data_IF_176729630413
#
_entry.id   IF_176729630413
#
_cell.length_a   1.000
_cell.length_b   1.000
_cell.length_c   1.000
_cell.angle_alpha   90.00
_cell.angle_beta   90.00
_cell.angle_gamma   90.00
#
_symmetry.space_group_name_H-M   'P 1'
#
loop_
_entity.id
_entity.type
_entity.pdbx_description
1 polymer ?
#
# COMPACT_ATOMS: atom_id res chain seq x y z
N UNK A 1 -50.14 32.93 -37.23
CA UNK A 1 -51.16 32.56 -36.42
C UNK A 1 -50.10 32.95 -34.67
N UNK A 2 -50.74 33.38 -33.76
CA UNK A 2 -50.23 33.33 -32.61
C UNK A 2 -50.51 32.32 -31.83
N UNK A 3 -49.18 31.30 -31.61
CA UNK A 3 -48.96 30.38 -30.93
C UNK A 3 -50.09 30.61 -29.82
N UNK A 4 -50.62 29.07 -29.47
CA UNK A 4 -51.41 29.37 -28.65
C UNK A 4 -50.68 28.55 -27.57
N UNK A 5 -51.40 28.76 -26.42
CA UNK A 5 -51.13 28.60 -24.79
C UNK A 5 -50.39 27.13 -24.86
N UNK A 6 -50.87 26.34 -25.59
CA UNK A 6 -50.70 25.01 -25.25
C UNK A 6 -49.38 24.24 -26.16
N UNK A 7 -49.19 25.05 -27.46
CA UNK A 7 -47.92 25.28 -28.20
C UNK A 7 -46.82 25.25 -27.41
N UNK A 8 -46.76 26.45 -26.52
CA UNK A 8 -45.41 27.27 -25.76
C UNK A 8 -45.67 26.28 -24.51
N UNK A 9 -46.54 25.69 -23.71
CA UNK A 9 -46.26 24.39 -22.68
C UNK A 9 -45.49 23.78 -23.33
N UNK A 10 -45.70 23.05 -24.51
CA UNK A 10 -45.22 21.60 -25.31
C UNK A 10 -43.55 21.82 -25.52
N UNK A 11 -43.82 23.23 -25.96
CA UNK A 11 -42.10 23.52 -26.19
C UNK A 11 -41.48 23.79 -25.11
N UNK A 12 -41.87 24.15 -23.55
CA UNK A 12 -41.23 24.39 -22.55
C UNK A 12 -41.31 22.47 -22.11
N UNK A 13 -42.00 22.04 -22.62
CA UNK A 13 -41.66 20.77 -22.11
C UNK A 13 -40.51 19.67 -22.89
N UNK A 14 -40.14 20.12 -24.20
CA UNK A 14 -39.12 19.37 -24.75
C UNK A 14 -37.92 19.97 -24.09
N UNK A 15 -38.05 21.12 -23.30
CA UNK A 15 -36.56 21.63 -23.06
C UNK A 15 -36.45 21.02 -21.60
N UNK A 16 -36.78 20.44 -20.77
CA UNK A 16 -36.93 19.62 -19.55
C UNK A 16 -35.90 18.41 -19.61
N UNK A 17 -35.52 18.02 -20.67
CA UNK A 17 -34.30 16.78 -20.84
C UNK A 17 -32.84 17.55 -20.02
N UNK A 18 -32.96 18.88 -20.67
CA UNK A 18 -31.41 19.80 -20.55
C UNK A 18 -31.83 20.13 -18.68
N UNK A 19 -32.72 20.32 -18.53
CA UNK A 19 -33.07 20.69 -16.99
C UNK A 19 -32.68 19.24 -15.78
N UNK A 20 -33.07 18.45 -16.63
CA UNK A 20 -32.69 17.18 -15.94
C UNK A 20 -31.47 16.94 -15.87
N UNK A 21 -30.81 17.03 -16.62
CA UNK A 21 -29.15 16.76 -17.02
C UNK A 21 -28.51 18.03 -16.01
N UNK A 22 -28.86 18.96 -15.99
CA UNK A 22 -27.77 20.14 -15.34
C UNK A 22 -28.50 19.69 -13.73
N UNK A 23 -29.77 19.36 -13.56
CA UNK A 23 -29.98 18.50 -12.17
C UNK A 23 -29.16 17.25 -11.69
N UNK A 24 -28.72 16.52 -12.43
CA UNK A 24 -27.81 15.46 -12.20
C UNK A 24 -26.37 15.65 -12.22
N UNK A 25 -26.34 16.88 -12.98
CA UNK A 25 -24.91 17.10 -12.81
C UNK A 25 -24.67 17.90 -11.75
N UNK A 26 -25.49 18.62 -11.18
CA UNK A 26 -25.26 19.52 -9.68
C UNK A 26 -25.32 18.69 -8.45
N UNK A 27 -26.52 17.87 -8.51
CA UNK A 27 -26.54 17.28 -7.18
C UNK A 27 -26.11 15.20 -7.31
N UNK A 28 -25.70 15.03 -8.24
CA UNK A 28 -25.29 13.70 -8.38
C UNK A 28 -26.09 12.63 -8.28
N UNK A 29 -27.03 12.77 -8.07
CA UNK A 29 -28.61 11.94 -7.82
C UNK A 29 -29.19 11.24 -8.89
N UNK A 30 -27.86 10.26 -9.44
CA UNK A 30 -28.44 9.40 -10.34
C UNK A 30 -29.74 9.01 -10.65
N UNK A 31 -30.13 7.93 -9.50
CA UNK A 31 -31.81 7.48 -9.47
C UNK A 31 -32.71 8.57 -9.25
N UNK A 32 -32.72 9.49 -9.11
CA UNK A 32 -33.32 11.03 -8.85
C UNK A 32 -33.70 11.31 -10.40
N UNK A 33 -32.64 11.37 -10.71
CA UNK A 33 -32.88 12.13 -12.00
C UNK A 33 -33.53 11.19 -13.39
N UNK A 34 -33.51 10.14 -13.22
CA UNK A 34 -34.02 8.71 -14.15
C UNK A 34 -35.43 8.66 -13.58
N UNK A 35 -35.50 8.41 -12.73
CA UNK A 35 -37.27 8.90 -12.15
C UNK A 35 -38.00 9.77 -12.83
N UNK A 36 -37.40 11.37 -12.59
CA UNK A 36 -37.71 12.50 -13.58
C UNK A 36 -37.50 12.10 -14.45
N UNK A 37 -36.53 11.95 -15.57
CA UNK A 37 -36.74 11.63 -17.13
C UNK A 37 -37.66 10.61 -16.96
N UNK A 38 -38.01 9.70 -16.36
CA UNK A 38 -39.13 8.68 -16.94
C UNK A 38 -40.38 9.45 -16.73
N UNK A 39 -40.17 9.87 -15.31
CA UNK A 39 -41.92 10.98 -15.61
C UNK A 39 -42.04 11.65 -16.41
N UNK A 40 -41.02 12.60 -16.77
CA UNK A 40 -41.54 13.43 -18.02
C UNK A 40 -41.39 13.03 -19.30
N UNK A 41 -40.93 11.64 -19.80
CA UNK A 41 -40.99 11.36 -21.17
C UNK A 41 -42.23 10.51 -21.21
N UNK A 42 -42.98 9.66 -19.92
CA UNK A 42 -44.14 9.45 -19.89
C UNK A 42 -45.33 10.12 -20.29
N UNK A 43 -45.17 11.82 -19.51
CA UNK A 43 -46.15 12.71 -19.38
C UNK A 43 -45.68 13.38 -20.96
N UNK A 44 -44.95 13.82 -21.38
CA UNK A 44 -45.00 13.82 -22.68
C UNK A 44 -45.76 12.98 -23.55
N UNK A 45 -45.30 11.69 -23.17
CA UNK A 45 -45.66 10.41 -24.82
C UNK A 45 -47.65 10.93 -24.16
N UNK A 46 -47.84 10.50 -23.44
CA UNK A 46 -49.55 10.86 -22.94
C UNK A 46 -50.05 12.18 -23.48
N UNK A 47 -49.44 13.29 -23.57
CA UNK A 47 -50.21 14.77 -23.48
C UNK A 47 -50.02 14.51 -25.68
N UNK A 48 -48.99 14.04 -25.66
CA UNK A 48 -48.72 13.91 -27.42
C UNK A 48 -49.64 12.96 -28.08
N UNK A 49 -50.29 11.86 -27.39
CA UNK A 49 -50.95 10.98 -27.78
C UNK A 49 -52.49 11.51 -27.87
N UNK A 50 -52.80 12.11 -26.15
CA UNK A 50 -54.58 12.20 -26.74
C UNK A 50 -54.51 13.46 -27.51
N UNK A 51 -53.69 14.08 -28.24
CA UNK A 51 -54.15 14.86 -29.56
C UNK A 51 -54.23 13.61 -30.95
N UNK A 52 -53.09 13.25 -31.39
CA UNK A 52 -53.27 12.04 -31.93
C UNK A 52 -53.58 10.89 -32.09
N UNK A 53 -55.08 10.74 -31.51
CA UNK A 53 -55.95 9.26 -31.50
C UNK A 53 -56.03 8.96 -30.32
N UNK A 54 -55.33 9.24 -29.37
CA UNK A 54 -55.68 7.99 -27.59
C UNK A 54 -54.93 6.93 -27.75
N UNK A 55 -55.25 5.92 -27.56
CA UNK A 55 -54.87 4.23 -27.51
C UNK A 55 -54.41 4.05 -28.48
N UNK A 56 -54.98 4.63 -29.37
CA UNK A 56 -54.49 4.14 -31.39
C UNK A 56 -53.02 4.86 -31.85
N UNK A 57 -52.69 5.80 -30.91
CA UNK A 57 -51.87 6.69 -31.27
C UNK A 57 -50.41 5.63 -31.56
N UNK A 58 -49.57 6.27 -32.83
CA UNK A 58 -48.46 5.64 -32.72
C UNK A 58 -47.42 5.93 -31.54
N UNK A 59 -47.35 6.93 -31.29
CA UNK A 59 -46.87 6.88 -30.07
C UNK A 59 -46.89 6.27 -28.19
N UNK A 60 -47.36 5.59 -28.48
CA UNK A 60 -47.46 4.30 -27.35
C UNK A 60 -46.59 3.47 -27.12
N UNK A 61 -46.05 3.11 -28.39
CA UNK A 61 -44.72 2.44 -28.71
C UNK A 61 -43.48 2.41 -27.96
N UNK A 62 -44.18 3.93 -27.87
CA UNK A 62 -42.44 5.20 -26.91
C UNK A 62 -42.81 4.69 -25.55
N UNK A 63 -43.64 4.26 -24.96
CA UNK A 63 -44.25 3.79 -23.48
C UNK A 63 -42.97 2.36 -23.16
N UNK A 64 -42.73 1.74 -24.01
CA UNK A 64 -41.81 0.73 -23.67
C UNK A 64 -40.19 1.06 -23.46
N UNK A 65 -39.97 2.32 -23.46
CA UNK A 65 -38.79 3.36 -23.81
C UNK A 65 -38.62 3.76 -22.15
N UNK A 66 -39.43 3.99 -22.17
CA UNK A 66 -39.38 4.57 -20.22
C UNK A 66 -39.15 3.65 -19.46
N UNK A 67 -39.20 2.70 -19.12
CA UNK A 67 -38.59 1.57 -18.33
C UNK A 67 -37.06 0.60 -18.48
N UNK A 68 -37.16 1.22 -19.71
CA UNK A 68 -35.82 0.90 -20.66
C UNK A 68 -34.71 1.66 -19.87
N UNK A 69 -35.03 3.07 -20.42
CA UNK A 69 -34.20 4.60 -19.56
C UNK A 69 -33.76 4.21 -18.15
N UNK A 70 -35.05 3.41 -17.26
CA UNK A 70 -34.40 3.45 -15.89
C UNK A 70 -34.13 2.86 -15.70
N UNK A 71 -33.67 1.59 -16.73
CA UNK A 71 -32.66 0.54 -16.24
C UNK A 71 -31.39 1.34 -16.27
N UNK A 72 -31.27 2.19 -16.82
CA UNK A 72 -29.72 2.53 -16.63
C UNK A 72 -29.06 2.98 -15.54
N UNK A 73 -30.58 3.32 -14.59
CA UNK A 73 -30.19 3.55 -13.04
C UNK A 73 -29.68 2.78 -11.98
N UNK A 74 -29.07 1.45 -12.57
CA UNK A 74 -29.01 0.60 -11.91
C UNK A 74 -29.85 0.22 -10.50
N UNK A 75 -31.37 0.83 -10.42
CA UNK A 75 -31.79 0.78 -9.21
C UNK A 75 -33.10 -0.09 -9.40
N UNK A 76 -33.05 -0.70 -8.86
CA UNK A 76 -34.42 -1.58 -9.83
C UNK A 76 -35.99 -1.19 -9.13
N UNK A 77 -35.83 0.06 -7.67
CA UNK A 77 -36.93 0.69 -7.40
C UNK A 77 -37.03 1.63 -8.55
N UNK A 78 -36.34 2.74 -9.23
CA UNK A 78 -36.60 3.37 -10.10
C UNK A 78 -37.02 2.55 -10.96
N UNK A 79 -36.74 1.62 -11.80
CA UNK A 79 -37.34 0.39 -12.80
C UNK A 79 -38.98 0.01 -12.49
N UNK A 80 -39.24 -0.25 -11.05
CA UNK A 80 -40.18 -0.70 -10.75
C UNK A 80 -41.37 0.54 -10.76
N UNK A 81 -40.88 1.66 -10.29
CA UNK A 81 -41.89 3.08 -10.49
C UNK A 81 -41.67 3.63 -11.50
N UNK A 82 -40.99 3.43 -12.80
CA UNK A 82 -41.52 3.98 -13.87
C UNK A 82 -41.91 2.60 -15.16
N UNK A 83 -41.80 1.34 -14.39
CA UNK A 83 -43.19 0.48 -15.11
C UNK A 83 -44.57 1.00 -14.06
N UNK A 84 -44.39 1.07 -13.74
CA UNK A 84 -45.51 1.51 -12.45
C UNK A 84 -46.64 3.21 -12.93
N UNK A 85 -45.25 4.07 -13.58
CA UNK A 85 -45.78 5.30 -14.12
C UNK A 85 -46.49 4.92 -15.23
N UNK A 86 -45.63 4.34 -16.52
CA UNK A 86 -46.04 3.75 -17.52
C UNK A 86 -46.99 3.51 -17.75
N UNK A 87 -47.29 2.33 -16.82
CA UNK A 87 -48.87 1.45 -16.66
C UNK A 87 -50.24 2.80 -16.26
N UNK A 88 -49.77 3.61 -15.37
CA UNK A 88 -50.95 4.35 -14.96
C UNK A 88 -51.17 5.48 -16.02
N UNK A 89 -49.87 5.57 -17.08
CA UNK A 89 -50.41 6.48 -18.16
C UNK A 89 -51.10 5.84 -19.13
N UNK A 90 -51.04 4.47 -19.33
CA UNK A 90 -51.81 4.04 -20.04
C UNK A 90 -52.98 4.11 -19.66
N UNK A 91 -53.49 3.80 -18.57
CA UNK A 91 -54.79 3.18 -18.28
C UNK A 91 -55.47 4.62 -18.42
N UNK A 92 -54.83 6.41 -17.86
CA UNK A 92 -55.46 7.18 -17.80
C UNK A 92 -55.73 7.82 -19.17
N UNK A 93 -54.84 7.22 -20.01
CA UNK A 93 -55.08 7.38 -21.39
C UNK A 93 -56.41 6.99 -21.86
N UNK A 94 -56.00 5.75 -21.26
CA UNK A 94 -57.35 4.80 -21.73
C UNK A 94 -58.72 5.14 -21.34
N UNK A 95 -58.82 5.37 -19.76
CA UNK A 95 -60.07 6.16 -19.14
C UNK A 95 -60.52 7.63 -19.85
N UNK A 96 -59.65 8.20 -20.31
CA UNK A 96 -59.92 9.39 -21.07
C UNK A 96 -60.79 9.18 -22.40
N UNK A 97 -60.22 8.09 -22.98
CA UNK A 97 -60.86 7.86 -24.47
C UNK A 97 -62.14 7.35 -24.40
N UNK A 98 -62.01 6.36 -23.21
CA UNK A 98 -63.32 5.80 -22.63
C UNK A 98 -64.38 6.69 -22.55
N UNK A 99 -64.31 7.47 -21.39
CA UNK A 99 -65.06 8.67 -21.15
C UNK A 99 -65.78 10.10 -22.46
N UNK A 100 -64.94 10.12 -23.48
CA UNK A 100 -65.11 10.59 -24.80
C UNK A 100 -64.14 11.89 -24.63
N UNK A 101 -63.43 12.24 -23.17
CA UNK A 101 -62.75 13.48 -22.56
C UNK A 101 -61.72 13.94 -23.71
N UNK A 102 -61.16 12.68 -24.70
CA UNK A 102 -59.73 13.06 -25.45
C UNK A 102 -60.44 14.03 -26.70
N UNK A 103 -59.53 15.34 -26.89
CA UNK A 103 -60.40 16.52 -28.47
C UNK A 103 -60.18 15.53 -29.50
N UNK A 104 -61.03 15.66 -30.43
CA UNK A 104 -61.34 15.06 -31.44
C UNK A 104 -59.83 15.44 -31.91
N UNK A 105 -59.29 14.12 -32.48
CA UNK A 105 -57.41 13.96 -32.92
C UNK A 105 -57.62 15.23 -34.08
N UNK A 106 -56.59 15.74 -33.99
CA UNK A 106 -56.36 16.36 -35.18
C UNK A 106 -55.67 15.66 -35.97
N UNK A 107 -56.38 15.12 -37.10
CA UNK A 107 -56.04 14.36 -37.77
C UNK A 107 -54.95 14.52 -39.27
N UNK A 108 -53.53 14.39 -39.22
CA UNK A 108 -52.68 14.58 -39.64
C UNK A 108 -53.00 14.20 -41.17
N UNK A 109 -53.28 14.92 -42.29
CA UNK A 109 -53.96 14.71 -43.48
C UNK A 109 -53.26 13.58 -43.75
N UNK A 110 -52.39 12.68 -43.49
CA UNK A 110 -51.43 11.62 -43.50
C UNK A 110 -51.74 10.37 -43.16
N UNK A 111 -51.24 9.53 -44.25
CA UNK A 111 -51.99 7.44 -43.75
C UNK A 111 -51.58 7.50 -42.41
N UNK A 112 -52.67 7.20 -41.33
CA UNK A 112 -52.14 6.62 -40.22
C UNK A 112 -51.23 5.44 -39.99
N UNK A 113 -50.99 4.53 -41.47
CA UNK A 113 -50.13 3.29 -41.22
C UNK A 113 -48.42 4.07 -41.23
N UNK A 114 -48.71 5.34 -41.81
CA UNK A 114 -47.31 5.66 -42.08
C UNK A 114 -46.60 6.69 -41.02
N UNK A 115 -47.78 7.12 -39.89
CA UNK A 115 -47.03 7.48 -38.96
C UNK A 115 -46.84 6.41 -37.67
N UNK A 116 -47.90 5.63 -37.71
CA UNK A 116 -47.60 4.80 -37.12
C UNK A 116 -46.13 3.98 -37.48
N UNK A 117 -45.71 3.84 -38.69
CA UNK A 117 -44.44 3.14 -39.38
C UNK A 117 -43.40 4.46 -38.70
N UNK A 118 -43.76 5.54 -38.58
CA UNK A 118 -42.18 6.58 -38.29
C UNK A 118 -42.30 6.45 -36.91
N UNK A 119 -43.55 6.38 -36.01
CA UNK A 119 -43.45 6.01 -34.36
C UNK A 119 -42.28 4.80 -34.40
N UNK A 120 -42.98 3.67 -34.50
CA UNK A 120 -42.50 2.43 -34.34
C UNK A 120 -41.03 1.94 -34.75
N UNK A 121 -40.34 3.01 -36.01
CA UNK A 121 -38.86 3.13 -36.58
C UNK A 121 -38.38 3.93 -35.59
N UNK A 122 -38.71 5.24 -34.88
CA UNK A 122 -38.42 6.23 -34.40
C UNK A 122 -37.94 5.78 -32.72
N UNK A 123 -38.46 4.80 -32.48
CA UNK A 123 -38.64 4.10 -31.21
C UNK A 123 -37.94 2.99 -30.97
N UNK A 124 -37.66 2.38 -32.47
CA UNK A 124 -36.53 0.88 -32.63
C UNK A 124 -34.85 1.47 -32.39
N UNK A 125 -34.77 2.80 -33.08
CA UNK A 125 -33.90 2.93 -33.29
C UNK A 125 -33.62 3.99 -32.18
N UNK A 126 -34.28 4.29 -30.89
CA UNK A 126 -33.82 4.90 -30.03
C UNK A 126 -33.37 3.76 -28.91
N UNK A 127 -34.55 2.40 -29.19
CA UNK A 127 -34.17 1.78 -27.93
C UNK A 127 -32.74 0.69 -28.42
N UNK A 128 -32.37 0.81 -29.87
CA UNK A 128 -31.02 0.26 -30.52
C UNK A 128 -29.83 1.30 -30.06
N UNK A 129 -30.09 2.08 -29.47
CA UNK A 129 -29.05 3.69 -29.68
C UNK A 129 -29.12 3.10 -27.63
N UNK A 130 -29.73 3.21 -27.00
CA UNK A 130 -29.88 2.54 -25.51
C UNK A 130 -29.39 1.33 -25.36
N UNK A 131 -29.94 0.49 -26.19
CA UNK A 131 -28.78 -1.30 -26.05
C UNK A 131 -27.66 -1.03 -26.47
N UNK A 132 -26.99 -0.27 -27.65
CA UNK A 132 -25.41 -0.01 -27.76
C UNK A 132 -24.59 0.38 -26.36
N UNK A 133 -25.48 1.71 -25.71
CA UNK A 133 -25.34 2.65 -24.87
C UNK A 133 -25.02 1.59 -23.16
N UNK A 134 -26.33 0.87 -23.35
CA UNK A 134 -25.60 0.01 -22.09
C UNK A 134 -24.36 -1.11 -22.51
N UNK A 135 -24.25 -1.62 -23.45
CA UNK A 135 -22.79 -2.22 -23.67
C UNK A 135 -22.03 -1.89 -23.46
N UNK A 136 -21.44 -0.38 -23.95
CA UNK A 136 -20.68 0.20 -23.76
C UNK A 136 -19.80 0.75 -22.82
N UNK A 137 -21.14 0.77 -21.69
CA UNK A 137 -20.79 1.29 -20.19
C UNK A 137 -20.28 0.05 -19.44
N UNK A 138 -21.19 -0.99 -19.87
CA UNK A 138 -20.75 -2.49 -18.94
C UNK A 138 -19.61 -2.70 -19.56
N UNK A 139 -18.99 -3.02 -20.83
CA UNK A 139 -17.40 -2.69 -21.58
C UNK A 139 -16.42 -1.97 -20.88
N UNK A 140 -16.57 -1.16 -20.58
CA UNK A 140 -15.99 0.03 -19.79
C UNK A 140 -15.95 -0.23 -18.36
N UNK A 141 -16.99 -0.95 -17.79
CA UNK A 141 -17.16 -1.43 -16.52
C UNK A 141 -15.80 -2.69 -16.17
N UNK A 142 -16.39 -3.47 -16.82
CA UNK A 142 -15.66 -4.80 -17.17
C UNK A 142 -13.44 -4.44 -17.22
N UNK A 143 -13.67 -3.73 -18.46
CA UNK A 143 -12.22 -3.35 -18.71
C UNK A 143 -11.52 -2.34 -17.16
N UNK A 144 -12.42 -2.01 -16.68
CA UNK A 144 -12.04 -0.80 -15.87
C UNK A 144 -11.47 -2.11 -14.29
N UNK A 145 -12.34 -2.66 -13.92
CA UNK A 145 -11.90 -3.54 -13.03
C UNK A 145 -10.93 -5.22 -13.63
N UNK A 146 -10.60 -5.39 -14.75
CA UNK A 146 -9.62 -6.16 -14.95
C UNK A 146 -7.85 -5.08 -15.27
N UNK A 147 -8.20 -3.92 -15.37
CA UNK A 147 -7.08 -3.13 -15.35
C UNK A 147 -7.01 -2.44 -13.78
N UNK A 148 -7.82 -2.58 -13.01
CA UNK A 148 -7.25 -2.57 -11.88
C UNK A 148 -6.71 -3.52 -11.27
N UNK A 149 -7.29 -4.63 -11.27
CA UNK A 149 -6.80 -5.98 -11.35
C UNK A 149 -5.25 -6.71 -11.39
N UNK A 150 -5.24 -6.11 -12.83
CA UNK A 150 -3.84 -6.52 -13.60
C UNK A 150 -2.85 -5.07 -12.80
N UNK A 151 -3.00 -3.78 -12.63
CA UNK A 151 -2.50 -2.79 -12.15
C UNK A 151 -2.16 -3.54 -10.15
N UNK A 152 -2.75 -4.15 -9.99
CA UNK A 152 -2.66 -4.66 -8.42
C UNK A 152 -1.23 -5.41 -8.47
N UNK A 153 -1.71 -6.77 -9.62
CA UNK A 153 -0.78 -7.59 -9.96
C UNK A 153 0.54 -7.62 -10.09
N UNK A 154 0.30 -6.68 -10.99
CA UNK A 154 2.44 -6.12 -11.40
C UNK A 154 2.67 -5.49 -10.22
N UNK A 155 1.91 -4.71 -9.47
CA UNK A 155 2.35 -4.63 -8.32
C UNK A 155 2.94 -5.14 -7.11
N UNK A 156 1.92 -5.90 -6.93
CA UNK A 156 2.19 -7.31 -6.07
C UNK A 156 3.78 -8.31 -6.72
N UNK A 157 3.59 -8.42 -7.71
CA UNK A 157 4.83 -9.45 -8.45
C UNK A 157 5.69 -8.77 -8.25
N UNK A 158 6.02 -7.25 -8.76
CA UNK A 158 7.40 -6.43 -8.57
C UNK A 158 7.63 -6.35 -7.68
N UNK A 159 7.19 -6.52 -6.43
CA UNK A 159 7.33 -6.23 -5.17
C UNK A 159 8.67 -6.94 -4.61
N UNK A 160 9.77 -6.19 -4.30
CA UNK A 160 10.69 -6.85 -3.84
C UNK A 160 10.80 -7.68 -2.37
N UNK A 161 9.37 -6.93 -1.96
CA UNK A 161 8.94 -7.64 -0.22
C UNK A 161 8.09 -8.58 -0.35
N UNK A 162 8.41 -9.83 0.43
CA UNK A 162 6.92 -10.71 0.54
C UNK A 162 5.64 -10.39 1.26
N UNK A 163 4.89 -9.72 0.78
CA UNK A 163 3.64 -9.55 1.21
C UNK A 163 3.06 -10.74 1.85
N UNK A 164 2.20 -11.09 3.07
CA UNK A 164 1.57 -12.06 3.08
C UNK A 164 0.19 -11.41 4.17
N UNK A 165 -1.09 -11.66 3.93
CA UNK A 165 -2.37 -11.99 4.52
C UNK A 165 -2.54 -12.88 5.37
N UNK A 166 -3.16 -12.73 6.97
CA UNK A 166 -2.91 -13.62 7.75
C UNK A 166 -4.53 -13.63 8.34
N UNK A 167 -4.96 -14.37 8.86
CA UNK A 167 -6.29 -14.37 9.63
C UNK A 167 -5.95 -14.26 11.24
N UNK A 168 -6.95 -13.76 11.63
CA UNK A 168 -6.71 -13.41 13.49
C UNK A 168 -6.09 -14.40 14.24
N UNK A 169 -5.62 -15.51 13.63
CA UNK A 169 -5.18 -16.77 14.31
C UNK A 169 -3.75 -16.83 13.70
N UNK A 170 -3.28 -15.77 12.57
CA UNK A 170 -1.84 -15.82 11.79
C UNK A 170 -1.60 -16.69 10.96
N UNK A 171 -2.57 -17.48 10.44
CA UNK A 171 -2.39 -18.42 9.23
C UNK A 171 -2.47 -17.67 8.04
N UNK A 172 -1.53 -17.95 7.03
CA UNK A 172 -1.42 -17.03 5.86
C UNK A 172 -2.63 -17.52 5.17
N UNK A 173 -3.65 -16.65 4.30
CA UNK A 173 -4.76 -16.92 3.68
C UNK A 173 -4.18 -16.15 2.40
N UNK A 174 -2.99 -15.73 1.92
CA UNK A 174 -2.14 -14.77 0.86
C UNK A 174 -0.62 -15.19 0.97
N UNK A 175 0.10 -15.18 -0.17
CA UNK A 175 1.28 -14.75 -0.25
C UNK A 175 1.75 -14.37 -1.71
N UNK A 176 2.44 -13.54 -1.82
CA UNK A 176 3.37 -13.01 -2.74
C UNK A 176 3.72 -13.78 -3.41
N UNK A 177 3.90 -13.08 -4.70
CA UNK A 177 5.16 -14.45 -5.99
C UNK A 177 6.40 -13.95 -5.55
N UNK A 178 6.64 -12.89 -4.43
CA UNK A 178 8.22 -12.49 -4.26
C UNK A 178 8.66 -13.61 -3.30
N UNK A 179 7.75 -14.77 -2.37
CA UNK A 179 8.29 -15.55 -1.54
C UNK A 179 9.13 -16.32 -2.42
N UNK A 180 9.14 -16.69 -3.93
CA UNK A 180 9.96 -17.73 -4.47
C UNK A 180 10.92 -16.87 -4.74
N UNK A 181 11.20 -15.76 -4.74
CA UNK A 181 12.66 -15.89 -4.72
C UNK A 181 13.41 -15.25 -3.62
N UNK A 182 12.67 -14.73 -2.97
CA UNK A 182 13.23 -14.51 -1.76
C UNK A 182 13.70 -15.82 -0.71
N UNK A 183 12.30 -16.17 -0.19
CA UNK A 183 12.23 -17.66 0.16
C UNK A 183 13.01 -19.13 -0.26
N UNK A 184 12.60 -19.09 -1.65
CA UNK A 184 12.92 -20.07 -2.39
C UNK A 184 11.60 -21.08 -2.46
N UNK A 185 10.41 -20.40 -2.24
CA UNK A 185 9.01 -21.51 -1.46
C UNK A 185 8.07 -20.99 -2.42
N UNK A 186 7.32 -21.51 -3.16
CA UNK A 186 5.94 -21.23 -3.70
C UNK A 186 5.08 -20.87 -2.86
N UNK A 187 4.04 -19.95 -3.22
CA UNK A 187 3.67 -19.03 -2.39
C UNK A 187 2.13 -19.91 -2.22
N UNK A 188 1.76 -20.52 -2.42
CA UNK A 188 0.55 -21.49 -2.00
C UNK A 188 1.45 -22.53 -0.51
N UNK A 189 2.76 -23.07 -1.02
CA UNK A 189 3.01 -23.58 0.19
C UNK A 189 3.33 -22.88 1.88
N UNK A 190 3.20 -21.61 1.07
CA UNK A 190 3.22 -20.59 2.80
C UNK A 190 1.80 -20.76 3.63
N UNK A 191 1.08 -21.27 2.70
CA UNK A 191 -1.03 -20.73 3.07
C UNK A 191 -0.70 -21.39 4.46
N UNK A 192 -1.47 -21.43 5.14
CA UNK A 192 -2.03 -22.03 6.56
C UNK A 192 -0.89 -21.57 7.51
N UNK A 193 -0.94 -22.54 7.92
CA UNK A 193 1.09 -22.44 8.53
C UNK A 193 2.20 -22.56 7.71
N UNK A 194 2.09 -22.89 6.75
CA UNK A 194 3.07 -22.95 6.14
C UNK A 194 4.51 -21.80 6.46
N UNK A 195 3.61 -20.71 6.56
CA UNK A 195 4.85 -19.73 6.98
C UNK A 195 5.40 -20.57 8.49
N UNK A 196 4.69 -20.01 9.45
CA UNK A 196 4.83 -20.41 10.56
C UNK A 196 6.02 -22.20 10.75
N UNK A 197 6.03 -22.88 10.27
CA UNK A 197 6.51 -23.67 9.96
C UNK A 197 7.85 -23.87 9.55
N UNK A 198 8.23 -22.91 8.46
CA UNK A 198 9.59 -22.28 8.52
C UNK A 198 9.98 -21.13 9.29
N UNK A 199 9.59 -20.76 10.08
CA UNK A 199 10.08 -19.48 11.37
C UNK A 199 11.00 -20.41 12.32
N UNK A 200 12.81 -20.15 12.17
CA UNK A 200 13.91 -21.40 13.15
C UNK A 200 12.84 -21.39 14.66
N UNK A 201 12.25 -22.66 15.48
CA UNK A 201 11.67 -22.82 16.39
C UNK A 201 11.83 -21.88 17.40
N UNK A 202 12.83 -21.15 17.79
CA UNK A 202 12.86 -20.23 19.16
C UNK A 202 12.55 -19.14 18.71
N UNK A 203 11.89 -18.33 17.47
CA UNK A 203 11.86 -17.36 16.81
C UNK A 203 10.02 -16.95 16.73
N UNK A 204 9.42 -18.79 16.69
CA UNK A 204 8.35 -18.46 16.72
C UNK A 204 7.18 -17.56 17.69
N UNK A 205 7.42 -17.98 19.08
CA UNK A 205 6.68 -17.16 19.99
C UNK A 205 6.70 -15.98 19.75
N UNK A 206 7.84 -15.06 19.53
CA UNK A 206 8.30 -13.61 19.13
C UNK A 206 7.01 -13.64 17.70
N UNK A 207 6.88 -14.26 16.79
CA UNK A 207 6.52 -14.00 15.77
C UNK A 207 4.87 -13.81 16.21
N UNK A 208 4.31 -14.76 16.67
CA UNK A 208 3.18 -14.73 17.19
C UNK A 208 2.66 -13.67 17.76
N UNK A 209 3.46 -13.75 19.08
CA UNK A 209 3.80 -12.16 19.31
C UNK A 209 3.09 -11.32 19.08
N UNK A 210 3.85 -11.01 17.88
CA UNK A 210 3.73 -9.64 16.78
C UNK A 210 2.51 -9.60 16.24
N UNK A 211 1.99 -10.77 15.78
CA UNK A 211 1.16 -10.80 15.19
C UNK A 211 -0.47 -10.09 15.93
N UNK A 212 -0.40 -10.70 17.15
CA UNK A 212 -1.72 -10.95 18.32
C UNK A 212 -1.59 -9.05 18.67
N UNK A 213 -0.80 -8.46 18.74
CA UNK A 213 -0.15 -7.27 19.24
C UNK A 213 -0.59 -6.40 18.51
N UNK A 214 -0.62 -6.77 16.98
CA UNK A 214 -1.20 -5.72 15.67
C UNK A 214 -2.60 -5.88 15.95
N UNK A 215 -3.19 -6.64 16.19
CA UNK A 215 -4.79 -6.83 16.60
C UNK A 215 -5.32 -6.46 17.23
N UNK A 216 -4.40 -6.23 19.05
CA UNK A 216 -5.10 -6.36 20.25
C UNK A 216 -5.13 -4.56 20.51
N UNK A 217 -3.97 -4.19 19.97
CA UNK A 217 -3.75 -2.98 19.82
C UNK A 217 -3.44 -1.68 18.57
N UNK A 218 -4.37 -2.68 17.76
CA UNK A 218 -4.52 -1.62 16.53
C UNK A 218 -3.64 -0.92 15.66
N UNK A 219 -2.43 -1.36 16.21
CA UNK A 219 -1.00 -0.60 15.36
C UNK A 219 0.01 -1.31 14.84
N UNK A 220 1.17 -0.79 13.88
CA UNK A 220 1.68 -1.44 13.33
C UNK A 220 2.68 -1.96 13.94
N UNK A 221 3.06 -3.76 14.05
CA UNK A 221 3.93 -4.12 14.83
C UNK A 221 5.29 -4.50 13.61
N UNK A 222 6.80 -4.38 14.30
CA UNK A 222 7.89 -4.88 13.66
C UNK A 222 8.36 -6.14 14.50
N UNK A 223 8.79 -6.92 14.26
CA UNK A 223 9.64 -8.54 14.58
C UNK A 223 10.59 -8.93 13.54
N UNK A 224 11.81 -8.98 14.05
CA UNK A 224 12.71 -9.69 13.45
C UNK A 224 12.74 -11.25 13.72
N UNK A 225 12.70 -12.22 12.78
CA UNK A 225 12.86 -13.45 12.92
C UNK A 225 13.55 -14.51 11.87
N UNK A 226 14.36 -15.53 12.27
CA UNK A 226 14.98 -16.39 11.17
C UNK A 226 13.69 -17.16 10.46
N UNK A 227 14.37 -17.39 9.10
CA UNK A 227 13.05 -18.14 8.11
C UNK A 227 13.90 -18.85 7.36
N UNK A 228 13.81 -20.20 7.04
CA UNK A 228 14.25 -20.83 6.22
C UNK A 228 14.27 -20.59 5.01
N UNK A 229 15.14 -20.62 4.21
CA UNK A 229 15.34 -20.34 2.61
C UNK A 229 16.00 -21.67 1.98
N UNK A 230 14.96 -21.68 0.68
CA UNK A 230 15.43 -22.65 -0.10
C UNK A 230 16.08 -21.87 -1.62
N UNK A 231 16.47 -20.81 -1.05
CA UNK A 231 16.98 -19.98 -2.55
C UNK A 231 18.32 -19.98 -2.09
N UNK A 232 18.86 -20.02 -3.56
CA UNK A 232 20.50 -20.24 -3.56
C UNK A 232 21.08 -19.02 -2.84
N UNK A 233 20.87 -18.08 -1.95
CA UNK A 233 20.87 -17.19 -1.01
C UNK A 233 21.33 -17.33 0.15
N UNK A 234 20.80 -18.40 0.73
CA UNK A 234 21.12 -19.23 1.94
C UNK A 234 22.54 -19.26 1.75
N UNK A 235 23.33 -18.71 2.59
CA UNK A 235 25.02 -18.68 2.84
C UNK A 235 25.14 -19.50 3.47
N UNK A 236 25.84 -20.80 3.27
CA UNK A 236 26.18 -21.85 3.80
C UNK A 236 26.88 -21.98 5.29
N UNK A 237 26.63 -20.85 5.63
CA UNK A 237 27.69 -20.94 7.25
C UNK A 237 27.09 -20.55 8.15
N UNK A 238 25.22 -20.67 8.50
CA UNK A 238 24.27 -20.88 9.45
C UNK A 238 24.17 -22.09 9.67
N UNK A 239 24.25 -23.40 10.04
CA UNK A 239 23.64 -24.42 10.60
C UNK A 239 22.71 -24.87 9.41
N UNK A 240 23.96 -26.11 8.62
CA UNK A 240 23.01 -27.33 7.75
C UNK A 240 22.07 -27.18 6.92
N UNK A 241 21.98 -28.40 5.94
CA UNK A 241 21.09 -28.39 4.72
C UNK A 241 19.84 -27.44 5.00
N UNK A 242 19.95 -26.29 4.56
CA UNK A 242 18.86 -25.33 4.40
C UNK A 242 19.10 -24.35 5.36
N UNK A 243 19.46 -23.46 4.48
CA UNK A 243 20.15 -22.27 5.59
C UNK A 243 18.89 -20.99 5.66
N UNK A 244 19.00 -20.31 7.18
CA UNK A 244 18.13 -19.28 7.51
C UNK A 244 18.50 -18.43 7.19
N UNK A 245 17.58 -17.34 6.81
CA UNK A 245 17.61 -15.98 6.39
C UNK A 245 17.21 -15.10 7.45
N UNK A 246 18.12 -13.53 8.14
CA UNK A 246 16.56 -12.66 8.81
C UNK A 246 15.86 -12.28 7.95
N UNK A 247 14.50 -11.97 8.42
CA UNK A 247 13.60 -11.26 7.67
C UNK A 247 13.24 -10.29 9.08
N UNK A 248 12.86 -9.12 8.67
CA UNK A 248 12.02 -8.42 9.30
C UNK A 248 10.85 -8.20 8.43
N UNK A 249 9.53 -8.80 9.66
CA UNK A 249 8.24 -8.19 9.30
C UNK A 249 7.81 -6.89 9.85
N UNK A 250 6.78 -6.87 8.96
CA UNK A 250 5.96 -5.16 9.65
C UNK A 250 4.56 -5.21 9.30
N UNK A 251 3.85 -5.99 10.19
CA UNK A 251 2.11 -6.35 10.12
C UNK A 251 1.43 -4.85 10.57
N UNK A 252 0.36 -4.73 9.70
CA UNK A 252 -0.79 -4.04 10.30
C UNK A 252 -1.94 -4.34 10.03
N UNK A 253 -3.07 -4.17 11.05
CA UNK A 253 -4.25 -4.39 11.04
C UNK A 253 -4.63 -4.02 9.73
N UNK A 254 -6.07 -4.48 8.58
CA UNK A 254 -6.71 -4.06 8.02
C UNK A 254 -8.30 -4.40 8.10
N UNK A 255 -9.42 -3.64 8.32
CA UNK A 255 -10.41 -3.66 8.96
C UNK A 255 -11.28 -3.97 7.04
N UNK A 256 -11.48 -5.35 6.83
CA UNK A 256 -12.12 -5.18 5.70
C UNK A 256 -14.04 -4.95 5.59
N UNK A 257 -13.69 -3.92 4.35
CA UNK A 257 -15.45 -3.26 4.05
C UNK A 257 -16.60 -4.90 4.08
N UNK A 258 -17.36 -4.87 4.95
CA UNK A 258 -18.69 -5.80 4.57
C UNK A 258 -18.94 -6.04 3.22
N UNK A 259 -18.62 -5.28 2.53
CA UNK A 259 -18.88 -5.29 0.64
C UNK A 259 -17.88 -6.27 0.39
N UNK A 260 -16.45 -6.33 0.84
CA UNK A 260 -15.74 -7.15 -0.05
C UNK A 260 -15.52 -8.71 0.00
N UNK A 261 -16.09 -9.23 1.41
CA UNK A 261 -16.29 -10.64 1.73
C UNK A 261 -17.85 -11.01 2.10
N UNK A 262 -18.40 -11.86 1.22
CA UNK A 262 -19.77 -11.96 1.75
C UNK A 262 -20.01 -13.18 2.42
N UNK A 263 -18.90 -13.99 2.51
CA UNK A 263 -18.49 -15.06 3.28
C UNK A 263 -18.92 -14.68 4.95
N UNK A 264 -18.05 -13.26 5.79
CA UNK A 264 -17.86 -13.12 6.74
C UNK A 264 -19.03 -12.13 6.99
N UNK A 265 -19.96 -12.40 7.91
CA UNK A 265 -21.60 -11.98 8.42
C UNK A 265 -20.70 -10.98 9.93
N UNK A 266 -19.22 -11.55 10.31
CA UNK A 266 -18.83 -10.80 11.49
C UNK A 266 -17.62 -10.10 10.41
N UNK A 267 -17.43 -8.48 10.88
CA UNK A 267 -15.89 -7.85 9.72
C UNK A 267 -15.02 -8.82 10.54
N UNK A 268 -14.07 -9.64 9.95
CA UNK A 268 -13.02 -10.27 9.88
C UNK A 268 -12.07 -9.11 9.77
N UNK A 269 -11.17 -8.40 10.85
CA UNK A 269 -9.63 -7.86 11.11
C UNK A 269 -8.92 -8.99 10.44
N UNK A 270 -8.07 -8.44 9.20
CA UNK A 270 -6.99 -9.16 8.63
C UNK A 270 -5.72 -8.65 9.04
N UNK A 271 -4.84 -9.50 8.74
CA UNK A 271 -3.24 -8.70 9.16
C UNK A 271 -2.41 -9.11 8.11
N UNK A 272 -2.22 -7.71 7.52
CA UNK A 272 -1.41 -7.32 6.25
C UNK A 272 -0.09 -7.42 6.57
N UNK A 273 0.87 -8.54 6.45
CA UNK A 273 2.50 -8.02 6.81
C UNK A 273 3.61 -8.26 5.35
N UNK A 274 4.37 -7.17 5.55
CA UNK A 274 5.35 -7.18 4.25
C UNK A 274 6.70 -7.50 5.53
N UNK A 275 7.07 -8.83 4.74
CA UNK A 275 8.63 -9.45 5.13
C UNK A 275 9.85 -8.82 3.97
N UNK A 276 10.64 -8.32 4.47
CA UNK A 276 11.76 -7.89 4.45
C UNK A 276 13.26 -8.75 4.55
N UNK A 277 13.88 -9.18 3.77
CA UNK A 277 15.54 -9.00 3.87
C UNK A 277 15.90 -8.96 4.83
N UNK A 278 16.85 -9.33 5.48
CA UNK A 278 17.74 -8.27 6.29
C UNK A 278 18.88 -8.90 6.26
N UNK A 279 19.62 -9.99 5.71
CA UNK A 279 20.41 -10.67 5.84
C UNK A 279 21.78 -10.19 5.85
N UNK A 280 21.95 -9.40 4.63
CA UNK A 280 23.03 -8.07 4.44
C UNK A 280 23.02 -7.05 5.88
N UNK A 281 22.11 -6.67 5.87
CA UNK A 281 22.03 -5.64 7.43
C UNK A 281 22.59 -6.11 8.79
N UNK A 282 22.43 -7.95 8.79
CA UNK A 282 23.41 -7.91 9.56
C UNK A 282 24.11 -8.55 9.71
N UNK A 283 24.94 -8.72 8.27
CA UNK A 283 26.45 -9.43 7.93
C UNK A 283 26.93 -8.01 8.72
N UNK A 284 26.57 -6.74 7.79
CA UNK A 284 27.33 -5.68 7.88
C UNK A 284 27.22 -5.28 9.11
N UNK A 285 26.35 -5.50 10.07
CA UNK A 285 26.24 -5.03 11.93
C UNK A 285 27.35 -5.94 12.29
N UNK A 286 27.94 -7.02 12.11
CA UNK A 286 28.28 -8.43 12.73
C UNK A 286 29.65 -7.96 12.22
N UNK A 287 30.29 -7.42 10.76
CA UNK A 287 31.58 -7.04 10.41
C UNK A 287 31.57 -5.58 11.25
N UNK A 288 30.80 -4.85 11.61
CA UNK A 288 31.21 -3.46 12.33
C UNK A 288 31.85 -3.63 13.17
N UNK A 289 30.68 -5.02 14.30
CA UNK A 289 30.88 -5.22 15.66
C UNK A 289 32.77 -5.73 16.09
N UNK A 290 32.88 -6.93 15.02
CA UNK A 290 33.83 -7.84 15.15
C UNK A 290 35.03 -6.77 14.72
N UNK A 291 35.27 -5.21 13.81
CA UNK A 291 36.16 -4.31 13.50
C UNK A 291 36.38 -3.67 14.96
N UNK A 292 35.19 -3.54 15.26
CA UNK A 292 35.35 -2.25 16.39
C UNK A 292 36.08 -3.43 17.96
N UNK A 293 35.72 -4.58 18.02
CA UNK A 293 36.60 -5.58 19.02
C UNK A 293 37.29 -5.65 18.49
N UNK A 294 38.06 -5.75 17.57
CA UNK A 294 39.55 -6.10 17.06
C UNK A 294 40.26 -5.23 17.36
N UNK A 295 39.43 -3.79 17.10
CA UNK A 295 40.52 -2.28 17.01
C UNK A 295 40.63 -2.01 18.93
N UNK A 296 39.76 -2.11 19.96
CA UNK A 296 39.65 -1.51 20.92
C UNK A 296 40.61 -3.45 21.68
N UNK A 297 40.35 -4.32 21.14
CA UNK A 297 41.80 -5.31 21.47
C UNK A 297 43.11 -4.82 21.94
N UNK A 298 43.46 -4.08 19.82
CA UNK A 298 44.92 -3.97 19.74
C UNK A 298 45.52 -2.57 20.36
N UNK A 299 44.23 -1.78 20.92
CA UNK A 299 44.29 -0.27 20.91
C UNK A 299 45.15 -0.43 23.14
N UNK A 300 44.04 -2.03 23.53
CA UNK A 300 44.33 -2.58 25.12
C UNK A 300 45.77 -2.86 24.69
N UNK A 301 46.16 -3.81 24.11
CA UNK A 301 47.35 -4.24 23.75
C UNK A 301 48.44 -3.12 23.75
N UNK A 302 48.32 -2.55 23.06
CA UNK A 302 49.36 -0.98 22.87
C UNK A 302 49.58 -0.35 24.02
N UNK A 303 48.69 -0.05 24.61
CA UNK A 303 48.45 0.56 25.99
C UNK A 303 49.34 -0.03 27.14
N UNK A 304 49.36 -1.51 27.54
CA UNK A 304 49.20 -2.65 28.24
C UNK A 304 51.23 -2.65 27.95
N UNK A 305 51.63 -2.75 26.61
CA UNK A 305 52.93 -2.74 26.37
C UNK A 305 53.69 -1.25 26.17
N UNK A 306 53.20 -0.69 25.89
CA UNK A 306 53.70 1.01 26.30
C UNK A 306 53.94 0.69 28.22
N UNK A 307 52.86 0.64 28.68
CA UNK A 307 52.70 0.97 30.45
C UNK A 307 54.34 -0.05 30.75
N UNK A 308 54.16 -1.46 30.59
CA UNK A 308 55.10 -2.43 30.65
C UNK A 308 56.71 -1.68 30.26
N UNK A 309 56.90 -1.42 29.26
CA UNK A 309 58.30 -0.66 28.56
C UNK A 309 58.42 0.39 29.72
N UNK A 310 57.82 1.28 29.83
CA UNK A 310 57.69 2.48 30.63
C UNK A 310 58.49 1.98 31.85
N UNK A 311 57.81 0.58 32.69
CA UNK A 311 58.62 0.45 33.92
C UNK A 311 59.78 -0.10 33.74
N UNK A 312 60.47 -1.14 32.67
CA UNK A 312 61.30 -1.82 32.50
C UNK A 312 62.19 -1.15 32.32
N UNK A 313 61.84 -0.09 31.36
CA UNK A 313 63.28 1.16 30.41
C UNK A 313 63.32 1.98 32.45
N UNK A 314 62.78 2.22 33.17
CA UNK A 314 63.02 3.77 34.11
C UNK A 314 63.96 2.62 35.09
N UNK A 315 64.04 1.60 35.31
CA UNK A 315 64.52 0.60 36.59
C UNK A 315 66.09 1.02 36.05
N UNK A 316 66.22 0.50 34.97
CA UNK A 316 67.71 0.23 34.42
C UNK A 316 68.43 2.10 34.43
N UNK A 317 67.89 3.10 33.71
CA UNK A 317 68.18 4.04 33.28
C UNK A 317 68.37 4.83 34.73
N UNK A 318 67.14 4.44 36.18
CA UNK A 318 67.53 5.26 36.93
C UNK A 318 68.75 5.34 37.89
N UNK A 319 69.29 3.45 37.87
CA UNK A 319 70.32 3.24 38.74
C UNK A 319 71.36 3.76 37.70
N UNK A 320 71.30 4.27 36.49
CA UNK A 320 72.84 4.57 35.46
C UNK A 320 72.71 5.94 35.79
N UNK A 321 72.01 6.82 35.48
CA UNK A 321 72.00 8.63 37.01
C UNK A 321 71.83 8.19 38.29
N UNK A 322 72.00 7.88 38.83
CA UNK A 322 72.49 7.31 40.29
C UNK A 322 73.45 7.15 40.49
N UNK A 323 74.21 6.11 39.78
CA UNK A 323 75.26 5.98 39.39
C UNK A 323 76.27 6.66 38.97
N UNK A 324 76.11 7.40 37.95
CA UNK A 324 76.87 8.49 37.48
C UNK A 324 77.43 9.62 38.24
N UNK A 325 75.73 9.98 38.81
CA UNK A 325 75.83 11.05 39.30
C UNK A 325 76.87 11.03 41.08
N UNK A 326 76.94 9.66 41.60
CA UNK A 326 77.62 9.74 42.42
C UNK A 326 79.01 9.84 42.42
N UNK A 327 79.53 8.94 40.41
CA UNK A 327 80.60 9.27 40.42
C UNK A 327 81.01 10.74 40.36
N UNK A 328 80.51 11.73 39.67
CA UNK A 328 79.92 13.18 39.24
C UNK A 328 80.40 13.74 40.77
N UNK A 329 79.53 13.16 42.00
CA UNK A 329 79.61 14.03 43.00
C UNK A 329 80.95 13.85 44.06
N UNK A 330 81.75 12.27 43.34
CA UNK A 330 83.14 12.00 44.00
C UNK A 330 83.06 11.20 45.02
N UNK A 331 81.48 10.74 45.58
CA UNK A 331 81.46 10.29 46.89
C UNK A 331 82.18 9.40 47.51
N UNK A 332 83.10 8.75 47.49
CA UNK A 332 83.79 7.51 47.36
C UNK A 332 85.14 7.75 46.91
N UNK A 333 85.69 8.85 46.86
CA UNK A 333 87.15 9.63 46.84
C UNK A 333 87.03 10.07 45.41
N UNK A 334 88.34 10.91 44.86
CA UNK A 334 88.65 11.23 43.92
C UNK A 334 88.82 10.34 42.82
N UNK A 335 88.50 10.66 40.94
CA UNK A 335 88.69 10.08 40.49
C UNK A 335 89.60 9.83 39.58
N UNK A 336 90.46 10.07 40.21
CA UNK A 336 91.83 10.26 39.39
C UNK A 336 92.26 11.66 38.48
N UNK A 337 91.93 10.81 36.81
CA UNK A 337 92.08 12.12 35.80
C UNK A 337 90.64 12.36 35.76
N UNK A 338 90.97 14.10 35.28
CA UNK A 338 89.56 15.17 35.51
C UNK A 338 88.87 14.84 34.09
N UNK A 339 88.87 13.43 33.13
CA UNK A 339 88.52 12.94 31.91
C UNK A 339 87.16 11.97 32.73
N UNK A 340 87.46 11.48 33.55
CA UNK A 340 85.86 10.53 34.30
C UNK A 340 85.04 11.23 34.97
N UNK A 341 85.44 12.73 35.23
CA UNK A 341 84.39 13.42 36.03
C UNK A 341 83.53 13.98 34.57
N UNK A 342 84.14 14.48 33.32
CA UNK A 342 83.92 14.80 32.42
C UNK A 342 82.74 13.51 31.48
N UNK A 343 83.08 12.67 31.69
CA UNK A 343 81.97 11.53 31.16
C UNK A 343 81.17 10.91 32.24
N UNK A 344 81.15 10.86 33.07
CA UNK A 344 80.35 10.51 34.36
C UNK A 344 79.28 11.83 34.62
N UNK A 345 79.09 13.14 34.42
CA UNK A 345 78.38 14.01 34.02
C UNK A 345 77.27 13.92 32.16
N UNK A 346 78.44 13.73 31.42
CA UNK A 346 77.66 13.11 30.19
C UNK A 346 77.08 11.95 29.97
N UNK A 347 77.24 10.97 31.11
CA UNK A 347 76.38 9.83 31.17
C UNK A 347 75.02 10.08 32.12
N UNK A 348 75.46 11.45 32.75
CA UNK A 348 73.95 11.87 33.84
C UNK A 348 73.23 12.53 32.79
N UNK A 349 73.73 13.50 32.21
CA UNK A 349 72.95 14.40 31.17
C UNK A 349 72.01 13.63 30.12
N UNK A 350 73.07 12.26 29.35
CA UNK A 350 72.27 11.29 28.66
C UNK A 350 71.14 10.75 29.26
N UNK A 351 71.81 10.00 30.47
CA UNK A 351 70.28 9.51 31.31
C UNK A 351 69.18 10.22 31.56
N UNK A 352 69.31 11.46 31.88
CA UNK A 352 68.15 12.44 32.58
C UNK A 352 67.13 12.71 31.05
N UNK A 353 67.81 12.85 29.93
CA UNK A 353 67.55 13.21 28.77
C UNK A 353 66.61 11.58 27.83
N UNK A 354 67.01 11.03 28.27
CA UNK A 354 66.58 9.43 27.69
C UNK A 354 64.80 10.02 28.46
N UNK A 355 65.11 9.97 29.68
CA UNK A 355 64.19 9.47 30.78
C UNK A 355 63.21 10.54 30.56
N UNK A 356 63.09 11.67 30.42
CA UNK A 356 62.31 12.95 29.57
C UNK A 356 61.69 12.26 28.24
N UNK A 357 62.44 11.94 27.43
CA UNK A 357 61.87 11.53 25.68
C UNK A 357 60.60 10.24 26.12
N UNK A 358 60.97 9.47 26.77
CA UNK A 358 60.22 8.10 27.38
C UNK A 358 59.05 8.51 28.08
N UNK A 359 59.12 9.29 29.51
CA UNK A 359 58.01 9.80 30.24
C UNK A 359 56.84 10.93 28.69
N UNK A 360 57.71 11.76 28.11
CA UNK A 360 57.34 12.12 26.67
C UNK A 360 55.92 11.53 25.96
N UNK A 361 56.70 10.29 25.40
CA UNK A 361 55.68 9.31 24.49
C UNK A 361 54.69 8.42 25.24
N UNK A 362 54.94 8.39 26.55
CA UNK A 362 53.71 7.34 27.28
C UNK A 362 53.20 8.36 27.98
N UNK A 363 53.21 9.65 28.26
CA UNK A 363 52.37 10.88 27.98
C UNK A 363 51.37 11.10 27.31
N UNK A 364 52.05 11.33 26.00
CA UNK A 364 51.10 11.20 24.53
C UNK A 364 50.34 9.97 24.31
N UNK A 365 51.02 8.55 24.64
CA UNK A 365 49.93 7.79 24.33
C UNK A 365 48.85 7.62 25.18
N UNK A 366 48.90 7.77 26.48
CA UNK A 366 47.97 8.35 27.47
C UNK A 366 47.12 8.71 27.28
N UNK A 367 46.67 10.19 26.64
CA UNK A 367 46.27 11.15 26.22
C UNK A 367 45.23 10.63 24.98
N UNK A 368 46.19 9.69 24.09
CA UNK A 368 45.46 9.02 22.61
C UNK A 368 44.55 7.68 22.95
N UNK A 369 44.62 7.22 24.48
CA UNK A 369 44.12 6.28 24.61
C UNK A 369 42.72 7.01 25.87
N UNK A 370 42.16 8.18 26.00
CA UNK A 370 41.43 8.24 26.82
C UNK A 370 40.87 9.31 25.76
#
# INVERSE_FOLDING_TARGET
GRPTLISALAFVWFLSPIAIALFLSRTGRLSAAHLISAANLTGLVIFAASFTGGISSFLIAWMVVVPIEAALSNDRRVVLYSIALACIGLLSLGLADLLGMLPQGHAFSQDPALLAMLGSVSALIYAGGLAISVQIVHRQSEQAIRQGEKRYRLLAENATDVITRHDMQGRVLFASLASQQILGAAAHSLHGNGLLERIHVADRPAYLAALHRCVAEDTQVAAEFRVRSNASHAADDVDGPGGYIWMEMRCRPVALSPEDDESSRNGCVQIVAVLRDIMERKLHEDEVLRARDAAESANRAKTQFLANMSHELRTPLNAIIGFSEILTRQLFGTLGDERYGEYAQLIHESGEHLLNVVNGILDMSKIEAG
#
